data_IF_669628020537
#
_entry.id   IF_669628020537
#
_cell.length_a   1.000
_cell.length_b   1.000
_cell.length_c   1.000
_cell.angle_alpha   90.00
_cell.angle_beta   90.00
_cell.angle_gamma   90.00
#
_symmetry.space_group_name_H-M   'P 1'
#
loop_
_entity.id
_entity.type
_entity.pdbx_description
1 polymer ?
#
# COMPACT_ATOMS: atom_id res chain seq x y z
N UNK A 1 -4.23 -23.04 -10.25
CA UNK A 1 -4.83 -23.63 -9.30
C UNK A 1 -5.34 -23.34 -7.86
N UNK A 2 -6.60 -23.41 -7.37
CA UNK A 2 -7.22 -22.62 -6.08
C UNK A 2 -7.14 -23.32 -5.45
N UNK A 3 -6.82 -23.24 -4.21
CA UNK A 3 -6.62 -23.88 -2.81
C UNK A 3 -7.77 -24.97 -2.44
N UNK A 4 -9.27 -24.54 -3.27
CA UNK A 4 -10.37 -25.22 -3.60
C UNK A 4 -10.58 -26.77 -4.86
N UNK A 5 -9.87 -26.29 -5.34
CA UNK A 5 -9.04 -26.53 -6.73
C UNK A 5 -8.23 -27.91 -6.43
N UNK A 6 -7.57 -27.86 -5.07
CA UNK A 6 -6.36 -28.63 -4.72
C UNK A 6 -6.68 -29.50 -3.52
N UNK A 7 -8.06 -29.11 -2.33
CA UNK A 7 -8.77 -29.72 -1.63
C UNK A 7 -9.63 -30.52 -2.30
N UNK A 8 -10.48 -30.24 -4.12
CA UNK A 8 -11.46 -31.01 -4.34
C UNK A 8 -10.77 -32.53 -5.18
N UNK A 9 -9.60 -31.79 -6.18
CA UNK A 9 -9.02 -33.09 -6.63
C UNK A 9 -8.10 -34.16 -6.19
N UNK A 10 -7.44 -33.87 -5.13
CA UNK A 10 -6.59 -34.44 -3.82
C UNK A 10 -6.77 -35.67 -3.10
N UNK A 11 -7.39 -36.29 -2.84
CA UNK A 11 -8.44 -37.41 -2.03
C UNK A 11 -7.55 -38.38 -1.36
N UNK A 12 -6.49 -38.43 -2.81
CA UNK A 12 -5.64 -39.90 -2.86
C UNK A 12 -3.96 -39.33 -2.52
N UNK A 13 -3.82 -38.12 -2.64
CA UNK A 13 -2.13 -38.00 -2.73
C UNK A 13 -1.94 -38.28 -1.95
N UNK A 14 -0.40 -38.28 -1.35
CA UNK A 14 0.55 -38.49 -0.02
C UNK A 14 -0.05 -36.99 0.75
N UNK A 15 -0.09 -36.93 1.81
CA UNK A 15 -0.30 -36.39 2.86
C UNK A 15 1.07 -35.11 2.90
N UNK A 16 1.99 -35.46 2.40
CA UNK A 16 3.65 -34.61 2.28
C UNK A 16 3.37 -33.79 1.21
N UNK A 17 2.46 -34.33 -0.08
CA UNK A 17 2.72 -33.09 -1.37
C UNK A 17 1.65 -32.66 -1.21
N UNK A 18 0.58 -32.64 -0.12
CA UNK A 18 -0.25 -31.89 0.05
C UNK A 18 0.05 -30.94 0.77
N UNK A 19 0.61 -31.26 1.74
CA UNK A 19 1.12 -30.33 2.74
C UNK A 19 2.05 -29.68 2.27
N UNK A 20 3.17 -29.90 1.21
CA UNK A 20 4.14 -29.08 0.27
C UNK A 20 3.45 -28.30 -0.61
N UNK A 21 2.64 -28.39 -1.70
CA UNK A 21 1.32 -27.30 -2.27
C UNK A 21 0.65 -26.43 -0.97
N UNK A 22 -0.01 -26.68 -0.39
CA UNK A 22 -0.61 -25.87 0.51
C UNK A 22 0.42 -24.86 1.33
N UNK A 23 1.61 -25.43 1.82
CA UNK A 23 3.13 -24.87 1.67
C UNK A 23 3.11 -23.28 0.82
N UNK A 24 3.15 -23.99 0.05
CA UNK A 24 4.06 -23.38 -1.66
C UNK A 24 2.93 -22.48 -1.79
N UNK A 25 1.74 -22.89 -1.20
CA UNK A 25 0.86 -22.06 -2.00
C UNK A 25 0.61 -20.76 -0.90
N UNK A 26 1.15 -21.10 0.57
CA UNK A 26 0.91 -20.18 1.69
C UNK A 26 1.99 -19.18 1.76
N UNK A 27 3.31 -19.43 0.87
CA UNK A 27 4.03 -18.95 0.17
C UNK A 27 4.25 -17.64 -0.55
N UNK A 28 3.37 -18.92 -1.92
CA UNK A 28 3.34 -17.91 -2.52
C UNK A 28 1.68 -17.15 -1.77
N UNK A 29 1.13 -16.75 -1.33
CA UNK A 29 0.06 -15.76 -0.53
C UNK A 29 0.99 -14.75 0.15
N UNK A 30 2.02 -15.34 0.67
CA UNK A 30 2.48 -14.62 2.01
C UNK A 30 3.64 -14.17 0.91
N UNK A 31 4.03 -13.81 -0.32
CA UNK A 31 4.65 -12.78 -1.38
C UNK A 31 3.83 -12.38 -2.54
N UNK A 32 2.40 -12.18 -2.14
CA UNK A 32 1.20 -11.85 -3.04
C UNK A 32 1.59 -10.27 -2.32
N UNK A 33 1.99 -9.28 -3.67
CA UNK A 33 1.63 -7.83 -3.25
C UNK A 33 0.38 -7.32 -2.43
N UNK A 34 -0.18 -7.96 -3.49
CA UNK A 34 -1.88 -7.17 -3.06
C UNK A 34 -2.46 -7.77 -1.66
N UNK A 35 -1.97 -9.09 -1.24
CA UNK A 35 -2.19 -9.01 0.62
C UNK A 35 -1.28 -8.62 1.31
N UNK A 36 -0.63 -8.33 0.73
CA UNK A 36 0.25 -7.83 2.18
C UNK A 36 0.36 -5.93 2.01
N UNK A 37 -0.04 -5.36 1.11
CA UNK A 37 -0.43 -3.96 0.87
C UNK A 37 -1.61 -3.89 1.69
N UNK A 38 -2.92 -5.03 1.76
CA UNK A 38 -4.33 -4.68 2.33
C UNK A 38 -3.57 -5.20 3.91
N UNK A 39 -2.41 -6.04 4.23
CA UNK A 39 -2.18 -6.44 5.55
C UNK A 39 -1.74 -5.32 6.26
N UNK A 40 -1.10 -4.28 5.93
CA UNK A 40 -0.33 -3.00 5.96
C UNK A 40 -1.57 -2.11 6.16
N UNK A 41 -2.58 -1.94 5.34
CA UNK A 41 -3.53 -1.03 5.53
C UNK A 41 -4.72 -1.72 6.68
N UNK A 42 -4.53 -2.92 6.86
CA UNK A 42 -5.75 -3.25 8.01
C UNK A 42 -4.78 -3.11 9.29
N UNK A 43 -3.55 -2.94 9.27
CA UNK A 43 -2.76 -2.69 10.53
C UNK A 43 -2.73 -1.39 11.09
N UNK A 44 -2.47 -0.21 10.06
CA UNK A 44 -2.76 1.22 10.13
C UNK A 44 -4.17 1.19 10.57
N UNK A 45 -5.12 0.77 10.31
CA UNK A 45 -7.04 0.74 10.72
C UNK A 45 -6.60 0.63 11.92
N UNK A 46 -6.13 -0.66 12.42
CA UNK A 46 -5.96 -0.79 13.88
C UNK A 46 -5.30 -0.33 14.50
N UNK A 47 -4.52 0.96 14.09
CA UNK A 47 -3.73 1.85 14.60
C UNK A 47 -4.34 2.88 14.99
N UNK A 48 -5.86 2.96 14.37
CA UNK A 48 -7.15 4.62 14.51
C UNK A 48 -6.54 4.91 12.85
N UNK A 49 -5.26 4.75 12.19
CA UNK A 49 -5.70 5.75 11.18
C UNK A 49 -7.50 5.35 10.30
N UNK A 50 -7.80 6.07 9.01
CA UNK A 50 -9.07 5.71 8.25
C UNK A 50 -8.58 6.34 7.30
N UNK A 51 -9.08 4.90 6.67
CA UNK A 51 -8.56 4.23 4.74
C UNK A 51 -9.76 5.29 4.18
N UNK A 52 -9.60 5.66 2.53
CA UNK A 52 -10.65 5.92 2.04
C UNK A 52 -10.08 6.10 0.57
N UNK A 53 -10.76 5.40 -0.20
CA UNK A 53 -10.66 5.55 -1.64
C UNK A 53 -11.15 6.12 -2.47
N UNK A 54 -10.25 7.21 -2.96
CA UNK A 54 -10.31 8.71 -3.71
C UNK A 54 -10.14 8.81 -4.82
N UNK A 55 -10.51 7.62 -5.80
CA UNK A 55 -9.77 7.58 -7.03
C UNK A 55 -10.07 9.00 -8.40
N UNK A 56 -11.03 9.50 -8.01
CA UNK A 56 -11.78 10.63 -8.94
C UNK A 56 -11.20 11.95 -8.58
N UNK A 57 -10.28 12.76 -9.32
CA UNK A 57 -9.42 14.18 -8.76
C UNK A 57 -10.42 15.40 -8.46
N UNK A 58 -11.86 15.12 -8.31
CA UNK A 58 -12.94 16.44 -8.75
C UNK A 58 -13.04 15.92 -6.68
N UNK A 59 -12.82 14.20 -6.39
CA UNK A 59 -13.72 14.60 -4.78
C UNK A 59 -12.62 14.47 -3.77
N UNK A 60 -11.51 14.73 -4.51
CA UNK A 60 -10.30 15.24 -3.72
C UNK A 60 -10.38 16.19 -2.48
N UNK A 61 -10.83 17.41 -3.35
CA UNK A 61 -10.55 18.41 -2.08
C UNK A 61 -12.02 18.25 -1.16
N UNK A 62 -12.77 17.54 -1.56
CA UNK A 62 -13.97 17.78 -0.54
C UNK A 62 -13.85 16.75 0.37
N UNK A 63 -13.19 15.59 0.21
CA UNK A 63 -13.20 14.53 1.27
C UNK A 63 -11.88 14.98 1.99
N UNK A 64 -11.12 15.97 1.50
CA UNK A 64 -9.63 16.14 2.21
C UNK A 64 -10.21 17.28 3.12
N UNK A 65 -11.42 18.10 3.19
CA UNK A 65 -12.22 19.53 3.78
C UNK A 65 -13.23 18.74 5.28
N UNK A 66 -13.50 17.68 4.27
CA UNK A 66 -14.96 16.60 5.33
C UNK A 66 -13.36 16.34 6.17
N UNK A 67 -12.32 15.48 5.71
CA UNK A 67 -11.57 14.73 6.73
C UNK A 67 -10.89 15.84 7.76
N UNK A 68 -10.23 16.89 7.70
CA UNK A 68 -10.10 17.99 8.61
C UNK A 68 -10.66 18.57 9.55
N UNK A 69 -11.79 17.92 9.29
CA UNK A 69 -12.93 18.22 10.88
C UNK A 69 -13.30 17.10 11.71
N UNK A 70 -12.90 16.33 11.40
CA UNK A 70 -12.47 14.78 12.24
C UNK A 70 -11.39 14.39 12.91
N UNK A 71 -10.40 15.61 13.29
CA UNK A 71 -9.38 15.53 13.93
C UNK A 71 -8.85 13.68 13.92
N UNK A 72 -8.77 13.12 13.08
CA UNK A 72 -7.93 11.81 12.65
C UNK A 72 -6.96 11.93 11.62
N UNK A 73 -5.95 10.77 11.78
CA UNK A 73 -4.91 10.66 10.46
C UNK A 73 -5.76 9.80 9.33
N UNK A 74 -5.55 10.36 7.73
CA UNK A 74 -6.17 9.93 6.93
C UNK A 74 -5.59 9.16 6.00
N UNK A 75 -5.72 8.28 5.36
CA UNK A 75 -4.82 7.75 4.05
C UNK A 75 -6.38 8.04 2.91
N UNK A 76 -5.64 8.70 2.15
CA UNK A 76 -6.75 8.36 0.89
C UNK A 76 -6.12 8.36 -0.47
N UNK A 77 -6.38 7.15 -0.75
CA UNK A 77 -5.89 6.47 -1.84
C UNK A 77 -6.12 7.02 -3.46
N UNK A 78 -5.15 7.34 -4.42
CA UNK A 78 -6.04 7.59 -5.52
C UNK A 78 -6.04 6.67 -6.51
N UNK A 79 -5.16 5.76 -6.38
CA UNK A 79 -4.80 4.37 -7.54
C UNK A 79 -5.45 3.68 -6.96
N UNK A 80 -6.36 2.89 -8.24
CA UNK A 80 -6.98 1.51 -7.68
C UNK A 80 -6.13 0.40 -7.36
N UNK A 81 -7.21 -0.71 -6.84
CA UNK A 81 -5.86 -1.83 -6.83
C UNK A 81 -5.98 -2.40 -8.52
N UNK A 82 -7.00 -2.59 -9.00
CA UNK A 82 -6.87 -3.20 -9.91
C UNK A 82 -5.89 -2.31 -10.94
N UNK A 83 -5.71 -0.95 -11.02
CA UNK A 83 -4.76 -0.54 -11.55
C UNK A 83 -3.33 -0.91 -11.31
N UNK A 84 -3.32 -0.87 -9.82
CA UNK A 84 -1.74 -1.15 -9.14
C UNK A 84 -1.40 -2.58 -9.10
N UNK A 85 -2.61 -4.01 -9.20
CA UNK A 85 -2.45 -5.08 -9.03
C UNK A 85 -2.60 -5.99 -10.11
N UNK A 86 -1.38 -6.74 -10.63
CA UNK A 86 -2.18 -7.56 -11.66
C UNK A 86 -3.45 -8.69 -11.20
N UNK A 87 -4.05 -9.29 -11.93
CA UNK A 87 -4.89 -10.35 -11.74
C UNK A 87 -4.44 -11.40 -10.47
N UNK A 88 -3.01 -11.56 -10.36
CA UNK A 88 -2.32 -12.49 -9.52
C UNK A 88 -1.90 -11.79 -8.24
N UNK A 89 -1.68 -10.79 -8.12
CA UNK A 89 -2.13 -9.65 -6.88
C UNK A 89 -0.49 -9.15 -6.67
N UNK A 90 0.37 -9.78 -7.93
CA UNK A 90 1.73 -8.98 -7.76
C UNK A 90 1.57 -7.53 -8.80
N UNK A 91 2.06 -6.62 -8.24
CA UNK A 91 2.15 -5.18 -8.27
C UNK A 91 3.19 -4.81 -9.73
N UNK A 92 2.32 -4.08 -10.32
CA UNK A 92 2.28 -3.90 -11.83
C UNK A 92 2.51 -2.13 -11.99
N UNK A 93 2.12 -1.17 -10.56
CA UNK A 93 2.68 0.27 -10.69
C UNK A 93 2.11 0.10 -9.40
N UNK A 94 2.93 1.59 -8.94
CA UNK A 94 3.04 2.08 -7.92
C UNK A 94 0.99 2.80 -7.15
N UNK A 95 0.93 2.89 -5.75
CA UNK A 95 -0.30 3.06 -5.06
C UNK A 95 0.27 4.42 -4.47
N UNK A 96 -0.74 5.51 -5.59
CA UNK A 96 -0.73 6.73 -4.93
C UNK A 96 -1.32 7.03 -3.80
N UNK A 97 -0.87 7.74 -2.80
CA UNK A 97 -1.39 7.79 -1.62
C UNK A 97 -1.28 9.08 -1.22
N UNK A 98 -2.44 9.91 -0.35
CA UNK A 98 -2.53 10.83 0.35
C UNK A 98 -2.42 11.11 1.66
N UNK A 99 -1.74 11.42 2.63
CA UNK A 99 -1.95 11.68 4.17
C UNK A 99 -2.13 12.69 4.19
N UNK A 100 -3.41 12.86 5.42
CA UNK A 100 -4.10 14.03 5.72
C UNK A 100 -3.43 13.44 7.41
N UNK A 101 -2.25 14.40 7.97
CA UNK A 101 -1.62 14.31 9.45
C UNK A 101 -1.78 15.27 9.91
N UNK A 102 -2.20 15.33 11.55
CA UNK A 102 -1.79 15.99 12.43
C UNK A 102 -0.39 16.72 12.25
N UNK A 103 -0.47 18.00 12.77
CA UNK A 103 0.81 18.89 12.91
C UNK A 103 1.53 17.99 13.48
N UNK A 104 2.79 17.59 13.25
CA UNK A 104 4.02 17.45 14.24
C UNK A 104 3.66 15.57 13.77
N UNK A 105 3.33 14.63 13.26
CA UNK A 105 3.44 13.47 13.27
C UNK A 105 4.41 13.05 12.39
N UNK A 106 4.52 11.48 12.71
CA UNK A 106 5.99 10.24 11.92
C UNK A 106 5.63 9.68 11.25
N UNK A 107 6.76 9.46 10.61
CA UNK A 107 6.58 8.33 9.46
C UNK A 107 6.06 7.12 9.65
N UNK A 108 4.90 7.02 10.42
CA UNK A 108 4.49 5.72 10.87
C UNK A 108 4.03 4.88 9.35
N UNK A 109 3.59 5.38 8.66
CA UNK A 109 2.68 4.99 7.36
C UNK A 109 4.03 4.30 6.34
N UNK A 110 4.86 4.84 6.10
CA UNK A 110 6.35 4.69 5.65
C UNK A 110 7.15 3.90 6.15
N UNK A 111 7.39 3.59 7.30
CA UNK A 111 8.00 2.44 8.21
C UNK A 111 6.81 1.49 8.13
N UNK A 112 5.36 1.37 7.73
CA UNK A 112 4.92 -0.02 7.57
C UNK A 112 4.73 -0.86 6.42
N UNK A 113 5.10 0.75 5.27
CA UNK A 113 5.33 -0.17 4.17
C UNK A 113 6.19 -1.11 3.41
N UNK A 114 7.82 0.23 4.11
CA UNK A 114 8.93 -0.40 4.11
C UNK A 114 8.54 -1.55 4.89
N UNK A 115 8.66 -1.82 6.12
CA UNK A 115 9.21 -3.14 6.91
C UNK A 115 8.46 -4.06 6.08
N UNK A 116 7.22 -3.94 5.71
CA UNK A 116 6.54 -4.98 4.04
C UNK A 116 7.03 -4.62 3.10
N UNK A 117 8.33 -4.36 3.21
CA UNK A 117 9.07 -4.79 1.81
C UNK A 117 8.77 -4.20 0.84
N UNK A 118 8.11 -2.87 0.96
CA UNK A 118 7.82 -2.33 -0.19
C UNK A 118 8.70 -0.75 -0.35
N UNK A 119 9.27 -0.46 -1.63
CA UNK A 119 9.74 0.83 -1.75
C UNK A 119 8.39 2.26 -0.92
N UNK A 120 8.81 3.02 -0.46
CA UNK A 120 8.08 4.31 -0.60
C UNK A 120 8.63 5.34 -0.95
N UNK A 121 8.32 5.98 -1.74
CA UNK A 121 8.93 7.40 -2.40
C UNK A 121 8.13 8.64 -2.27
N UNK A 122 9.04 9.75 -1.37
CA UNK A 122 7.99 10.62 -1.00
C UNK A 122 8.15 11.53 -1.98
N UNK A 123 6.19 12.35 -2.31
CA UNK A 123 6.19 13.73 -2.80
C UNK A 123 6.01 15.04 -2.09
N UNK A 124 5.48 15.82 -2.68
CA UNK A 124 5.69 17.22 -2.19
C UNK A 124 4.55 17.35 -0.95
N UNK A 125 5.00 17.63 0.71
CA UNK A 125 4.21 17.91 1.33
C UNK A 125 4.02 19.16 1.39
N UNK A 126 2.28 19.53 1.74
CA UNK A 126 1.38 20.74 1.44
C UNK A 126 1.16 20.78 3.03
N UNK A 127 1.91 22.12 3.64
CA UNK A 127 0.72 22.65 4.39
C UNK A 127 -0.11 23.22 4.49
N UNK A 128 -0.81 22.57 5.19
CA UNK A 128 -2.88 23.51 5.20
C UNK A 128 -3.05 23.99 6.85
N UNK A 129 -4.14 24.94 7.50
CA UNK A 129 -4.14 25.43 8.20
C UNK A 129 -3.50 24.92 9.84
N UNK A 130 -4.05 23.24 9.45
CA UNK A 130 -4.61 23.21 11.27
C UNK A 130 -4.28 20.87 10.60
N UNK A 131 -3.34 20.80 9.91
CA UNK A 131 -3.12 19.52 8.87
C UNK A 131 -1.53 19.47 7.49
N UNK A 132 -0.91 18.75 7.56
CA UNK A 132 -0.46 18.47 6.80
C UNK A 132 -0.98 17.39 5.70
N UNK A 133 -0.48 17.64 4.37
CA UNK A 133 -0.89 16.86 2.88
C UNK A 133 0.62 16.19 2.91
N UNK A 134 0.87 14.90 2.98
CA UNK A 134 1.96 14.22 2.55
C UNK A 134 1.63 13.25 1.52
N UNK A 135 2.07 13.54 0.15
CA UNK A 135 2.13 12.79 -1.26
C UNK A 135 3.42 11.70 -0.53
N UNK A 136 2.89 9.97 -0.69
CA UNK A 136 3.40 8.46 -0.89
C UNK A 136 3.29 8.19 -2.06
N UNK A 137 4.44 7.25 -2.51
CA UNK A 137 3.83 6.42 -3.74
C UNK A 137 4.57 5.62 -3.08
N UNK A 138 3.74 4.38 -3.22
CA UNK A 138 3.82 2.95 -2.48
C UNK A 138 4.15 1.62 -3.57
N UNK A 139 5.29 1.69 -4.11
CA UNK A 139 5.76 0.48 -4.95
C UNK A 139 6.82 -0.80 -4.74
N UNK A 140 7.11 -1.31 -5.57
CA UNK A 140 8.08 -2.40 -5.53
C UNK A 140 9.65 -2.01 -6.12
N UNK A 141 10.31 -1.79 -5.72
CA UNK A 141 11.70 -1.44 -6.46
C UNK A 141 12.66 -1.94 -7.50
N UNK A 142 11.74 -3.03 -8.04
CA UNK A 142 11.44 -3.47 -9.77
C UNK A 142 10.98 -2.81 -10.45
N UNK A 143 9.87 -1.80 -10.16
CA UNK A 143 8.96 -1.32 -10.99
C UNK A 143 9.83 -0.33 -12.06
N UNK A 144 10.03 0.23 -12.95
CA UNK A 144 10.71 1.31 -13.87
C UNK A 144 10.35 2.34 -13.11
N UNK A 145 11.38 3.53 -13.33
CA UNK A 145 11.54 4.40 -12.37
C UNK A 145 10.56 5.55 -13.22
N UNK A 146 9.76 5.05 -14.69
CA UNK A 146 9.01 5.61 -15.11
C UNK A 146 7.19 5.26 -14.56
N UNK A 147 7.63 4.52 -13.17
CA UNK A 147 5.81 3.89 -13.43
C UNK A 147 5.82 4.82 -12.20
N UNK A 148 6.50 5.50 -11.42
CA UNK A 148 6.45 6.09 -10.25
C UNK A 148 5.72 7.83 -10.57
N UNK A 149 4.53 7.67 -10.27
CA UNK A 149 3.90 9.21 -10.47
C UNK A 149 4.61 10.36 -10.39
N UNK A 150 5.97 10.54 -9.88
CA UNK A 150 6.89 11.38 -9.47
C UNK A 150 6.74 12.05 -11.13
N UNK A 151 5.97 13.51 -11.20
CA UNK A 151 5.72 14.47 -12.01
C UNK A 151 7.05 15.15 -12.12
N UNK A 152 7.77 15.82 -13.26
CA UNK A 152 8.93 15.73 -13.20
C UNK A 152 9.40 16.74 -12.19
N UNK A 153 10.82 16.06 -11.65
CA UNK A 153 11.36 16.97 -10.54
C UNK A 153 11.59 15.91 -9.86
N UNK A 154 11.10 14.76 -8.94
CA UNK A 154 10.44 13.41 -8.47
C UNK A 154 11.97 12.66 -8.12
N UNK A 155 12.95 12.62 -8.18
CA UNK A 155 14.01 11.25 -9.18
C UNK A 155 13.71 10.19 -8.48
N UNK A 156 14.18 9.33 -8.19
CA UNK A 156 13.94 7.67 -7.48
C UNK A 156 15.05 7.67 -6.96
N UNK A 157 16.26 9.00 -6.62
CA UNK A 157 16.84 9.19 -5.23
C UNK A 157 15.71 9.49 -4.22
N UNK A 158 14.80 9.35 -4.45
CA UNK A 158 13.92 10.08 -3.07
C UNK A 158 13.01 8.74 -2.42
N UNK A 159 13.35 7.43 -2.41
CA UNK A 159 13.29 6.70 -1.65
C UNK A 159 13.85 6.68 -0.28
N UNK A 160 12.42 6.95 0.67
CA UNK A 160 12.47 7.48 1.60
C UNK A 160 12.89 5.75 2.37
N UNK A 161 13.44 6.56 3.79
CA UNK A 161 14.19 5.18 4.68
C UNK A 161 13.73 5.38 5.86
N UNK A 162 13.96 4.53 6.63
CA UNK A 162 13.69 4.72 8.24
C UNK A 162 15.03 5.05 8.64
N UNK A 163 15.18 6.18 9.78
CA UNK A 163 15.99 6.29 10.60
C UNK A 163 16.22 5.23 11.60
N UNK A 164 17.21 4.60 11.20
CA UNK A 164 17.72 3.32 12.37
C UNK A 164 18.36 4.01 13.09
N UNK A 165 17.99 4.63 14.36
CA UNK A 165 18.68 4.12 15.34
C UNK A 165 18.52 2.96 16.50
#
# INVERSE_FOLDING_TARGET
MTIRQLLENERNRPIDDVLTALWTNAVSTGNCDLFRFRAVLNSLLGLGWKHCLCPWPEQVVTEIMERQRNRKNHILQFTRMEEAFTATGSMASPVTLQLLLKKNEDDEVEKSFYLDRFSVVRGRDISLPKATLRTLYIGHHTLPESAWGAREGVRYGDVWRPDLH
#
